data_IF_817240845058
#
_entry.id   IF_817240845058
#
_cell.length_a   1.000
_cell.length_b   1.000
_cell.length_c   1.000
_cell.angle_alpha   90.00
_cell.angle_beta   90.00
_cell.angle_gamma   90.00
#
_symmetry.space_group_name_H-M   'P 1'
#
loop_
_entity.id
_entity.type
_entity.pdbx_description
1 polymer ?
#
# COMPACT_ATOMS: atom_id res chain seq x y z
N UNK A 1 18.14 42.96 73.93
CA UNK A 1 17.64 42.68 73.28
C UNK A 1 17.77 41.31 72.50
N UNK A 2 16.91 40.06 72.82
CA UNK A 2 17.08 38.84 72.53
C UNK A 2 15.65 39.02 71.56
N UNK A 3 16.23 38.61 69.96
CA UNK A 3 15.48 38.02 68.86
C UNK A 3 14.71 36.75 69.07
N UNK A 4 14.12 36.58 68.71
CA UNK A 4 13.18 34.88 69.44
C UNK A 4 12.89 34.77 67.83
N UNK A 5 13.44 33.99 66.76
CA UNK A 5 13.00 33.79 65.96
C UNK A 5 12.19 32.18 65.78
N UNK A 6 10.37 32.42 65.71
CA UNK A 6 9.65 31.61 65.21
C UNK A 6 9.87 30.72 64.18
N UNK A 7 10.04 29.16 64.22
CA UNK A 7 10.35 28.58 62.54
C UNK A 7 9.13 28.59 61.90
N UNK A 8 9.39 29.03 60.94
CA UNK A 8 8.39 28.61 59.99
C UNK A 8 8.73 27.32 59.18
N UNK A 9 7.51 26.61 59.24
CA UNK A 9 7.51 24.79 58.65
C UNK A 9 7.05 25.31 56.98
N UNK A 10 7.83 25.01 56.16
CA UNK A 10 7.09 25.46 54.52
C UNK A 10 7.29 23.98 54.41
N UNK A 11 5.90 23.42 53.90
CA UNK A 11 5.50 22.27 53.73
C UNK A 11 5.36 22.18 52.24
N UNK A 12 6.74 21.68 51.73
CA UNK A 12 6.73 21.10 50.25
C UNK A 12 5.88 20.08 49.85
N UNK A 13 4.84 20.58 49.11
CA UNK A 13 4.24 19.60 48.56
C UNK A 13 4.70 19.20 47.44
N UNK A 14 5.54 17.99 47.20
CA UNK A 14 5.92 17.22 45.43
C UNK A 14 4.84 16.30 45.18
N UNK A 15 4.27 17.49 43.66
CA UNK A 15 3.00 16.56 42.75
C UNK A 15 4.31 15.43 41.93
N UNK A 16 4.12 14.07 42.69
CA UNK A 16 4.63 13.12 42.16
C UNK A 16 3.39 12.51 40.94
N UNK A 17 3.27 13.45 39.53
CA UNK A 17 3.30 12.95 38.79
C UNK A 17 3.37 11.99 37.79
N UNK A 18 2.84 10.70 38.41
CA UNK A 18 3.05 9.97 37.88
C UNK A 18 2.63 9.96 36.43
N UNK A 19 2.93 10.06 35.38
CA UNK A 19 2.69 9.66 33.88
C UNK A 19 2.16 8.36 34.63
N UNK A 20 0.91 7.55 34.19
CA UNK A 20 1.34 6.48 33.40
C UNK A 20 1.56 6.04 32.50
N UNK A 21 2.65 5.60 32.06
CA UNK A 21 3.24 4.89 30.78
C UNK A 21 2.58 3.95 30.35
N UNK A 22 0.84 4.37 29.70
CA UNK A 22 0.12 3.43 28.68
C UNK A 22 1.03 2.79 28.06
N UNK A 23 1.64 1.45 28.55
CA UNK A 23 2.34 0.95 27.53
C UNK A 23 1.37 0.64 26.34
N UNK A 24 1.62 1.08 25.15
CA UNK A 24 0.69 1.16 23.99
C UNK A 24 0.61 -0.08 23.60
N UNK A 25 -1.02 -0.48 24.20
CA UNK A 25 -1.52 -1.49 23.48
C UNK A 25 -1.57 -1.32 22.29
N UNK A 26 -1.33 -2.49 21.08
CA UNK A 26 -1.63 -2.92 19.97
C UNK A 26 -2.80 -3.23 19.65
N UNK A 27 -3.76 -2.04 19.59
CA UNK A 27 -5.17 -2.70 19.06
C UNK A 27 -5.34 -3.14 17.85
N UNK A 28 -5.71 -4.78 17.93
CA UNK A 28 -6.06 -5.06 16.54
C UNK A 28 -7.18 -4.69 15.68
N UNK A 29 -6.93 -4.22 14.49
CA UNK A 29 -7.72 -3.57 13.42
C UNK A 29 -8.38 -4.36 12.41
N UNK A 30 -9.75 -4.18 12.31
CA UNK A 30 -10.18 -5.15 11.07
C UNK A 30 -11.21 -4.14 10.72
N UNK A 31 -11.21 -4.23 9.27
CA UNK A 31 -12.20 -3.71 8.30
C UNK A 31 -12.76 -4.15 7.67
N UNK A 32 -13.68 -3.81 6.84
CA UNK A 32 -14.27 -4.45 5.53
C UNK A 32 -14.67 -3.39 4.38
N UNK A 33 -14.27 -2.87 3.37
CA UNK A 33 -14.63 -2.12 2.60
C UNK A 33 -15.30 -2.75 1.27
N UNK A 34 -16.19 -1.48 0.70
CA UNK A 34 -16.69 -1.76 -0.53
C UNK A 34 -18.48 -1.94 -0.37
N UNK A 35 -18.80 -1.71 -1.28
CA UNK A 35 -18.72 -1.26 -2.47
C UNK A 35 -18.31 0.83 -2.30
N UNK A 36 -17.47 1.14 -3.26
CA UNK A 36 -17.08 2.08 -2.97
C UNK A 36 -17.56 3.21 -3.57
N UNK A 37 -17.86 4.56 -2.83
CA UNK A 37 -18.87 5.83 -3.74
C UNK A 37 -17.91 6.83 -3.01
N UNK A 38 -18.19 8.08 -3.41
CA UNK A 38 -17.36 9.15 -3.18
C UNK A 38 -16.99 9.49 -1.27
N UNK A 39 -18.13 9.08 -0.98
CA UNK A 39 -17.82 9.27 0.86
C UNK A 39 -16.60 8.29 1.46
N UNK A 40 -16.16 7.44 0.63
CA UNK A 40 -14.55 6.81 0.59
C UNK A 40 -12.90 7.72 0.98
N UNK A 41 -13.56 8.70 0.30
CA UNK A 41 -12.48 9.79 -0.23
C UNK A 41 -12.06 10.46 1.34
N UNK A 42 -12.78 10.16 2.18
CA UNK A 42 -12.40 10.37 3.74
C UNK A 42 -11.42 9.15 4.44
N UNK A 43 -11.56 8.42 3.67
CA UNK A 43 -10.88 6.81 4.29
C UNK A 43 -9.65 6.42 3.53
N UNK A 44 -9.52 6.88 2.68
CA UNK A 44 -8.26 6.75 1.42
C UNK A 44 -7.89 7.88 1.22
N UNK A 45 -6.72 7.73 0.70
CA UNK A 45 -5.45 8.67 -0.17
C UNK A 45 -5.59 8.39 -1.38
N UNK A 46 -5.92 9.11 -2.26
CA UNK A 46 -5.77 8.43 -3.99
C UNK A 46 -4.51 9.54 -4.13
N UNK A 47 -4.00 8.84 -5.16
CA UNK A 47 -2.30 9.14 -5.82
C UNK A 47 -2.51 9.09 -7.32
N UNK A 48 -1.96 9.69 -8.55
CA UNK A 48 -1.78 9.58 -9.99
C UNK A 48 -3.44 9.42 -10.22
N UNK A 49 -3.72 8.61 -10.61
CA UNK A 49 -4.81 8.47 -12.06
C UNK A 49 -6.08 7.50 -11.08
N UNK A 50 -5.73 7.34 -9.83
CA UNK A 50 -6.17 6.91 -9.18
C UNK A 50 -7.67 6.94 -8.85
N UNK A 51 -8.70 6.57 -8.48
CA UNK A 51 -10.28 7.43 -8.23
C UNK A 51 -10.90 6.23 -8.04
N UNK A 52 -12.40 6.83 -7.77
CA UNK A 52 -13.75 5.57 -7.71
C UNK A 52 -14.24 5.80 -8.50
N UNK A 53 -14.76 4.94 -8.99
CA UNK A 53 -15.67 4.57 -10.51
C UNK A 53 -16.26 3.28 -10.12
N UNK A 54 -17.47 3.06 -10.90
CA UNK A 54 -18.45 1.71 -11.10
C UNK A 54 -18.31 1.32 -9.47
N UNK A 55 -18.33 2.15 -8.35
CA UNK A 55 -18.51 1.21 -7.09
C UNK A 55 -16.89 0.05 -6.76
N UNK A 56 -16.22 0.35 -7.77
CA UNK A 56 -14.82 -0.11 -7.34
C UNK A 56 -13.77 1.25 -7.36
N UNK A 57 -12.37 0.72 -6.32
CA UNK A 57 -10.93 1.57 -6.50
C UNK A 57 -10.71 1.31 -7.77
N UNK A 58 -10.52 2.26 -8.44
CA UNK A 58 -9.90 2.16 -10.04
C UNK A 58 -8.51 2.75 -9.94
N UNK A 59 -7.41 2.31 -10.21
CA UNK A 59 -6.17 2.12 -10.16
C UNK A 59 -5.74 3.21 -11.42
N UNK A 60 -5.90 2.89 -12.82
CA UNK A 60 -5.61 3.30 -14.17
C UNK A 60 -7.13 3.49 -15.25
N UNK A 61 -7.42 4.66 -14.87
CA UNK A 61 -8.74 4.38 -16.10
C UNK A 61 -9.26 3.43 -17.43
N UNK A 62 -10.23 3.18 -17.39
CA UNK A 62 -10.59 1.89 -18.30
C UNK A 62 -10.73 2.75 -19.51
N UNK A 63 -10.30 2.21 -20.28
CA UNK A 63 -10.28 2.91 -22.23
C UNK A 63 -11.81 2.80 -22.80
N UNK A 64 -12.45 2.31 -21.77
CA UNK A 64 -14.45 2.53 -22.35
C UNK A 64 -14.58 3.99 -22.02
N UNK A 65 -13.86 4.79 -21.58
CA UNK A 65 -14.09 6.12 -20.97
C UNK A 65 -14.02 7.17 -22.27
N UNK A 66 -13.35 6.56 -23.03
CA UNK A 66 -13.35 7.21 -24.93
C UNK A 66 -14.44 7.44 -25.88
N UNK A 67 -15.85 6.97 -25.44
CA UNK A 67 -16.55 7.43 -25.52
C UNK A 67 -17.28 9.19 -25.56
N UNK A 68 -16.65 9.47 -25.78
CA UNK A 68 -17.23 11.22 -25.53
C UNK A 68 -16.75 12.08 -25.41
N UNK A 69 -15.54 12.23 -25.00
CA UNK A 69 -15.09 13.50 -24.56
C UNK A 69 -13.48 13.10 -24.92
N UNK A 70 -12.71 14.76 -24.73
CA UNK A 70 -11.32 14.52 -24.88
C UNK A 70 -10.44 13.31 -25.10
N UNK A 71 -9.43 12.93 -26.28
CA UNK A 71 -8.59 11.62 -25.61
C UNK A 71 -7.60 11.97 -24.63
N UNK A 72 -8.17 11.10 -23.18
CA UNK A 72 -7.06 11.43 -22.19
C UNK A 72 -5.86 10.68 -22.72
N UNK A 73 -4.80 10.57 -22.30
CA UNK A 73 -3.47 9.35 -22.83
C UNK A 73 -3.84 8.25 -21.75
N UNK A 74 -4.35 7.20 -21.63
CA UNK A 74 -4.35 5.76 -20.96
C UNK A 74 -3.60 5.11 -21.04
N UNK A 75 -2.13 5.57 -21.36
CA UNK A 75 -0.88 4.76 -21.50
C UNK A 75 0.18 5.87 -20.03
N UNK A 76 1.06 5.15 -20.05
CA UNK A 76 1.71 5.27 -19.00
C UNK A 76 1.45 6.10 -17.94
N UNK A 77 0.24 5.32 -17.09
CA UNK A 77 -0.37 5.72 -15.72
C UNK A 77 -0.16 5.22 -14.89
N UNK A 78 0.00 5.23 -13.56
CA UNK A 78 -0.03 4.91 -12.48
C UNK A 78 -1.17 5.64 -11.62
N UNK A 79 -1.79 4.47 -10.29
CA UNK A 79 -2.38 5.13 -9.54
C UNK A 79 -2.35 4.47 -8.58
N UNK A 80 -2.31 4.72 -7.17
CA UNK A 80 -2.20 4.01 -5.91
C UNK A 80 -3.64 4.96 -4.67
N UNK A 81 -3.78 3.69 -3.93
CA UNK A 81 -4.93 4.26 -3.32
C UNK A 81 -4.31 3.35 -1.88
N UNK A 82 -4.53 4.34 -0.91
CA UNK A 82 -3.61 3.84 0.64
C UNK A 82 -5.02 4.13 1.23
N UNK A 83 -4.96 3.66 2.41
CA UNK A 83 -5.81 3.19 3.64
C UNK A 83 -4.95 4.60 4.60
N UNK A 84 -6.06 5.75 4.83
CA UNK A 84 -5.37 7.13 5.43
C UNK A 84 -4.79 6.61 7.31
N UNK A 85 -5.65 5.69 7.46
CA UNK A 85 -5.14 4.89 8.87
C UNK A 85 -3.69 4.34 8.77
N UNK A 86 -3.00 4.70 9.66
CA UNK A 86 -1.23 4.46 9.89
C UNK A 86 -1.20 3.14 11.04
N UNK A 87 -0.38 2.53 10.48
CA UNK A 87 -0.19 1.07 11.71
C UNK A 87 1.44 0.95 11.95
N UNK A 88 1.63 0.59 13.05
CA UNK A 88 2.77 0.80 13.67
C UNK A 88 3.39 -1.00 13.25
N UNK A 89 4.50 -1.27 12.11
CA UNK A 89 4.90 -2.82 11.67
C UNK A 89 5.36 -3.34 12.65
N UNK A 90 6.61 -2.73 13.83
CA UNK A 90 7.04 -3.47 14.44
C UNK A 90 7.61 -1.88 15.30
N UNK A 91 7.82 -2.35 16.84
CA UNK A 91 8.26 -1.74 17.82
C UNK A 91 9.63 -2.72 18.21
N UNK A 92 11.20 -1.44 18.53
CA UNK A 92 12.29 -2.00 19.35
C UNK A 92 12.21 -2.03 20.22
N UNK A 93 11.98 -2.48 21.53
CA UNK A 93 12.22 -2.19 22.90
C UNK A 93 13.76 -2.85 23.18
N UNK A 94 14.12 -1.60 23.74
CA UNK A 94 15.91 -2.15 23.66
C UNK A 94 15.59 -3.05 25.11
N UNK A 95 14.54 -2.94 25.97
CA UNK A 95 14.86 -3.42 27.06
C UNK A 95 13.77 -5.21 27.29
N UNK A 96 13.12 -5.34 25.69
CA UNK A 96 12.08 -6.45 25.31
C UNK A 96 12.58 -7.10 24.64
N UNK A 97 11.93 -8.21 23.89
CA UNK A 97 11.52 -8.70 22.70
C UNK A 97 11.13 -7.62 21.93
N UNK A 98 12.23 -7.32 20.46
CA UNK A 98 11.14 -6.41 19.76
C UNK A 98 9.92 -7.55 19.15
N UNK A 99 8.79 -6.78 18.70
CA UNK A 99 8.06 -7.01 18.39
C UNK A 99 7.20 -6.88 16.89
N UNK A 100 7.24 -7.40 16.09
CA UNK A 100 6.26 -7.45 14.67
C UNK A 100 5.23 -7.57 14.38
N UNK A 101 4.44 -7.06 13.99
CA UNK A 101 2.78 -7.08 14.25
C UNK A 101 2.66 -8.22 12.83
N UNK A 102 2.05 -8.66 13.18
CA UNK A 102 0.92 -9.82 12.11
C UNK A 102 0.01 -9.13 11.38
N UNK A 103 -0.24 -9.39 10.31
CA UNK A 103 -1.69 -8.85 9.58
C UNK A 103 -2.08 -9.89 8.43
N UNK A 104 -3.63 -10.05 7.89
CA UNK A 104 -3.73 -10.16 6.96
C UNK A 104 -4.72 -9.28 5.80
N UNK A 105 -4.79 -9.49 4.53
CA UNK A 105 -5.66 -8.83 3.95
C UNK A 105 -6.05 -9.81 2.71
N UNK A 106 -7.43 -9.12 2.45
CA UNK A 106 -7.88 -10.17 1.22
C UNK A 106 -8.76 -9.29 0.03
N UNK A 107 -8.80 -9.41 -0.60
CA UNK A 107 -9.46 -8.56 -1.67
C UNK A 107 -9.55 -8.83 -3.31
N UNK A 108 -10.64 -7.98 -3.63
CA UNK A 108 -10.74 -8.64 -5.09
C UNK A 108 -10.32 -7.63 -5.93
N UNK A 109 -10.10 -8.31 -6.81
CA UNK A 109 -9.60 -7.26 -7.98
C UNK A 109 -9.70 -7.72 -9.47
N UNK A 110 -9.98 -7.41 -10.84
CA UNK A 110 -9.99 -7.72 -11.87
C UNK A 110 -8.81 -6.40 -12.86
N UNK A 111 -8.50 -7.28 -13.81
CA UNK A 111 -7.75 -6.59 -14.97
C UNK A 111 -8.40 -6.37 -16.12
N UNK A 112 -8.85 -5.56 -16.82
CA UNK A 112 -9.68 -5.53 -17.68
C UNK A 112 -8.76 -4.79 -18.99
N UNK A 113 -8.62 -5.95 -19.96
CA UNK A 113 -7.78 -5.58 -21.33
C UNK A 113 -8.70 -5.04 -22.34
N UNK A 114 -8.91 -4.12 -22.74
CA UNK A 114 -9.43 -4.15 -24.47
C UNK A 114 -8.58 -4.56 -25.15
N UNK A 115 -9.80 -5.92 -25.62
CA UNK A 115 -9.13 -6.42 -27.24
C UNK A 115 -8.63 -5.62 -28.14
N UNK A 116 -7.72 -6.31 -28.76
CA UNK A 116 -6.72 -5.68 -30.02
C UNK A 116 -5.28 -6.25 -29.65
N UNK A 117 -4.37 -5.99 -30.34
CA UNK A 117 -3.28 -5.60 -30.16
C UNK A 117 -2.01 -5.15 -28.87
N UNK A 118 -3.09 -4.52 -28.44
CA UNK A 118 -2.33 -4.03 -27.04
C UNK A 118 -2.07 -4.70 -25.84
N UNK A 119 -0.90 -4.85 -25.30
CA UNK A 119 -0.74 -5.37 -23.76
C UNK A 119 -1.46 -5.21 -22.82
N UNK A 120 -2.55 -5.68 -21.94
CA UNK A 120 -2.97 -5.75 -20.95
C UNK A 120 -2.38 -4.88 -19.57
N UNK A 121 -0.96 -4.64 -19.56
CA UNK A 121 -0.38 -4.43 -18.63
C UNK A 121 -0.65 -3.22 -17.67
N UNK A 122 0.27 -2.83 -16.50
CA UNK A 122 1.04 -3.91 -16.49
C UNK A 122 0.72 -4.46 -15.12
N UNK A 123 -0.04 -4.53 -14.53
CA UNK A 123 -0.55 -5.31 -12.99
C UNK A 123 -0.78 -4.74 -12.04
N UNK A 124 -1.01 -5.30 -10.96
CA UNK A 124 -1.16 -4.28 -9.73
C UNK A 124 -0.57 -4.95 -8.28
N UNK A 125 -0.69 -3.71 -7.20
CA UNK A 125 -0.21 -4.73 -6.11
C UNK A 125 -0.42 -4.24 -4.85
N UNK A 126 -0.49 -5.53 -3.84
CA UNK A 126 -0.83 -4.72 -2.94
C UNK A 126 1.14 -3.73 -2.07
N UNK A 127 0.38 -2.81 -1.49
CA UNK A 127 1.88 -2.32 -0.74
C UNK A 127 1.86 -1.75 0.73
N UNK A 128 2.83 -2.06 1.47
CA UNK A 128 3.02 -1.43 2.32
C UNK A 128 4.30 -0.16 2.43
N UNK A 129 3.71 1.08 2.90
CA UNK A 129 4.90 2.24 2.74
C UNK A 129 4.92 3.27 3.77
N UNK A 130 5.97 3.64 4.28
CA UNK A 130 5.99 4.41 5.86
C UNK A 130 5.29 5.71 5.14
N UNK A 131 6.05 6.37 3.72
CA UNK A 131 5.42 7.61 3.29
C UNK A 131 4.87 7.70 2.39
N UNK A 132 3.55 8.35 2.42
CA UNK A 132 3.07 8.58 1.18
C UNK A 132 3.20 10.10 0.47
N UNK A 133 3.43 10.94 0.80
CA UNK A 133 3.72 12.24 -0.28
C UNK A 133 5.28 12.45 -0.94
N UNK A 134 5.25 10.86 -1.18
CA UNK A 134 6.97 11.08 -1.85
C UNK A 134 6.15 11.33 -3.03
N UNK A 135 7.10 12.06 -4.21
CA UNK A 135 6.58 11.98 -5.91
C UNK A 135 7.52 10.96 -6.23
N UNK A 136 6.49 9.84 -7.01
CA UNK A 136 7.37 8.77 -7.54
C UNK A 136 7.69 9.68 -9.25
N UNK A 137 8.79 9.92 -9.56
CA UNK A 137 8.75 10.37 -11.04
C UNK A 137 8.68 8.97 -11.87
N UNK A 138 8.37 9.13 -12.94
CA UNK A 138 8.23 7.88 -14.19
C UNK A 138 7.54 6.46 -13.19
N UNK A 139 7.04 6.14 -12.43
CA UNK A 139 6.57 5.22 -11.27
C UNK A 139 5.39 3.91 -12.73
N UNK A 140 5.30 4.54 -13.67
CA UNK A 140 4.27 4.08 -14.67
C UNK A 140 4.96 2.85 -15.51
N UNK A 141 4.59 2.26 -16.47
CA UNK A 141 4.84 0.99 -16.92
C UNK A 141 5.50 -0.36 -15.85
N UNK A 142 6.37 -0.93 -16.15
CA UNK A 142 7.16 -1.91 -15.89
C UNK A 142 7.25 -1.43 -13.99
N UNK A 143 7.23 -0.53 -13.69
CA UNK A 143 7.78 0.51 -12.48
C UNK A 143 5.84 0.28 -11.65
N UNK A 144 4.91 -0.02 -12.06
CA UNK A 144 3.60 -0.61 -11.12
C UNK A 144 3.09 0.45 -10.17
N UNK A 145 3.96 1.84 -10.23
CA UNK A 145 3.26 2.38 -9.43
C UNK A 145 3.95 2.35 -7.89
N UNK A 146 5.52 1.80 -7.84
CA UNK A 146 5.87 0.93 -6.57
C UNK A 146 7.27 1.79 -6.10
N UNK A 147 7.81 2.35 -7.40
CA UNK A 147 9.23 2.83 -7.33
C UNK A 147 9.47 3.84 -8.29
N UNK A 148 10.38 4.50 -8.43
CA UNK A 148 10.75 5.70 -9.24
C UNK A 148 12.18 5.59 -9.79
N UNK A 149 12.31 6.43 -10.87
CA UNK A 149 14.20 6.67 -11.55
C UNK A 149 14.70 7.07 -9.87
N UNK A 150 15.94 6.37 -9.87
CA UNK A 150 16.65 6.39 -9.04
C UNK A 150 16.29 6.31 -7.20
N UNK A 151 15.44 5.40 -7.27
CA UNK A 151 14.80 5.06 -5.93
C UNK A 151 14.84 3.29 -6.18
N UNK A 152 14.54 2.82 -7.16
CA UNK A 152 14.87 1.37 -7.06
C UNK A 152 16.08 0.61 -7.14
N UNK A 153 15.83 -0.48 -6.01
CA UNK A 153 16.93 -1.08 -5.15
C UNK A 153 17.68 -0.80 -4.31
N UNK A 154 16.98 0.58 -3.95
CA UNK A 154 18.16 1.16 -2.59
C UNK A 154 16.85 1.54 -1.66
N UNK A 155 17.40 1.06 -0.29
CA UNK A 155 16.99 0.54 1.26
C UNK A 155 15.73 2.39 1.32
N UNK A 156 16.11 2.88 1.35
CA UNK A 156 15.52 4.60 0.84
C UNK A 156 14.20 4.44 0.54
N UNK A 157 14.04 3.22 -0.43
CA UNK A 157 12.70 3.14 -0.98
C UNK A 157 11.94 3.11 -0.15
N UNK A 158 11.71 2.19 0.63
CA UNK A 158 10.97 1.87 2.28
C UNK A 158 9.81 1.26 1.50
N UNK A 159 9.61 0.07 0.57
CA UNK A 159 8.76 -0.20 0.10
C UNK A 159 8.77 -2.23 0.32
N UNK A 160 7.71 -2.30 0.82
CA UNK A 160 6.92 -3.65 0.80
C UNK A 160 6.01 -3.98 -0.38
N UNK A 161 6.03 -4.66 -0.98
CA UNK A 161 4.61 -4.92 -2.31
C UNK A 161 4.34 -6.80 -2.29
N UNK A 162 3.58 -7.57 -2.57
CA UNK A 162 3.12 -8.07 -3.29
C UNK A 162 2.71 -7.73 -4.54
N UNK A 163 2.97 -8.13 -5.67
CA UNK A 163 2.67 -7.78 -6.65
C UNK A 163 2.24 -8.86 -7.62
N UNK A 164 1.23 -8.71 -8.77
CA UNK A 164 0.38 -8.91 -9.27
C UNK A 164 0.72 -9.07 -11.07
N UNK A 165 2.03 -9.23 -11.46
CA UNK A 165 2.57 -8.89 -13.00
C UNK A 165 2.07 -9.43 -14.06
N UNK A 166 1.36 -9.00 -15.30
CA UNK A 166 0.96 -9.70 -16.00
C UNK A 166 1.71 -9.52 -17.44
N UNK A 167 2.68 -8.94 -17.18
CA UNK A 167 4.04 -8.24 -18.29
C UNK A 167 5.26 -8.72 -18.24
N UNK A 168 5.40 -9.17 -19.08
CA UNK A 168 7.37 -9.64 -18.63
C UNK A 168 8.09 -8.86 -19.02
N UNK A 169 8.93 -8.17 -18.12
CA UNK A 169 10.35 -7.61 -18.47
C UNK A 169 11.35 -8.81 -18.25
N UNK A 170 12.68 -8.06 -18.27
CA UNK A 170 14.25 -9.02 -18.59
C UNK A 170 14.44 -9.40 -17.47
N UNK A 171 13.62 -9.04 -16.16
CA UNK A 171 13.98 -9.34 -15.00
C UNK A 171 12.92 -10.93 -14.06
N UNK A 172 11.61 -10.55 -14.72
CA UNK A 172 10.54 -11.63 -14.32
C UNK A 172 10.63 -13.07 -15.27
N UNK A 173 9.74 -13.93 -14.22
CA UNK A 173 10.58 -15.30 -14.67
C UNK A 173 8.98 -15.33 -16.02
N UNK A 174 8.10 -15.07 -16.13
CA UNK A 174 7.09 -15.27 -17.27
C UNK A 174 6.22 -13.65 -17.14
N UNK A 175 5.00 -13.96 -17.85
CA UNK A 175 4.09 -12.56 -18.84
C UNK A 175 2.70 -12.52 -17.08
N UNK A 176 2.88 -13.46 -16.49
CA UNK A 176 1.81 -13.98 -15.18
C UNK A 176 2.26 -14.11 -14.09
N UNK A 177 2.79 -13.38 -13.67
CA UNK A 177 2.99 -14.27 -11.89
C UNK A 177 2.82 -13.24 -10.84
N UNK A 178 2.87 -14.30 -9.34
CA UNK A 178 3.20 -13.02 -8.13
C UNK A 178 4.61 -13.23 -8.43
N UNK A 179 5.01 -11.84 -6.87
CA UNK A 179 6.06 -11.61 -6.70
C UNK A 179 6.21 -11.00 -5.16
N UNK A 180 7.16 -10.81 -4.44
CA UNK A 180 7.22 -10.43 -3.15
C UNK A 180 8.55 -9.30 -4.01
N UNK A 181 8.40 -7.98 -3.45
CA UNK A 181 8.72 -6.87 -3.59
C UNK A 181 9.53 -6.13 -2.52
N UNK A 182 10.93 -6.03 -2.23
CA UNK A 182 11.80 -5.36 -1.17
C UNK A 182 12.22 -4.24 -1.88
N UNK A 183 11.89 -3.27 -1.52
CA UNK A 183 12.80 -2.10 -1.69
C UNK A 183 12.72 -1.43 -3.24
N UNK A 184 12.33 -2.78 -4.37
CA UNK A 184 12.68 -2.99 -5.62
C UNK A 184 11.60 -3.09 -6.62
N UNK A 185 11.71 -2.76 -7.73
CA UNK A 185 10.40 -3.54 -8.81
C UNK A 185 11.21 -5.36 -9.48
N UNK A 186 12.62 -5.68 -8.97
CA UNK A 186 12.53 -7.02 -8.98
C UNK A 186 12.24 -7.53 -7.93
N UNK A 187 11.32 -8.60 -8.06
CA UNK A 187 10.62 -9.01 -6.56
C UNK A 187 11.89 -10.10 -6.43
N UNK A 188 12.07 -10.17 -4.97
CA UNK A 188 13.12 -10.85 -4.54
C UNK A 188 12.55 -12.55 -4.24
N UNK A 189 10.97 -12.92 -4.80
CA UNK A 189 10.81 -14.84 -4.73
C UNK A 189 9.01 -14.22 -5.66
N UNK A 190 9.62 -14.79 -6.55
CA UNK A 190 8.22 -15.24 -7.91
C UNK A 190 7.63 -16.22 -7.80
N UNK A 191 6.44 -16.26 -8.30
CA UNK A 191 5.79 -17.47 -8.86
C UNK A 191 4.67 -17.10 -9.84
N UNK A 192 5.23 -18.41 -10.85
CA UNK A 192 4.18 -18.31 -11.93
C UNK A 192 2.82 -19.05 -11.61
N UNK A 193 1.75 -17.89 -12.35
CA UNK A 193 0.45 -18.39 -11.47
C UNK A 193 -0.16 -19.09 -13.18
N UNK A 194 0.64 -19.03 -14.27
CA UNK A 194 0.55 -19.96 -15.70
C UNK A 194 0.28 -21.70 -14.90
N UNK A 195 1.39 -21.87 -14.13
CA UNK A 195 1.44 -23.19 -13.40
C UNK A 195 0.05 -23.65 -13.08
N UNK A 196 -0.43 -22.84 -12.37
CA UNK A 196 -1.52 -22.77 -11.25
C UNK A 196 -2.94 -22.67 -11.86
N UNK A 197 -2.71 -22.48 -13.12
CA UNK A 197 -4.18 -22.31 -14.51
C UNK A 197 -5.03 -20.80 -13.97
N UNK A 198 -4.26 -20.15 -13.58
CA UNK A 198 -5.16 -18.44 -12.84
C UNK A 198 -4.03 -17.44 -13.89
N UNK A 199 -5.04 -16.74 -14.87
CA UNK A 199 -4.98 -15.49 -15.60
C UNK A 199 -5.05 -14.39 -15.13
N UNK A 200 -4.44 -13.39 -15.08
CA UNK A 200 -4.32 -12.31 -14.50
C UNK A 200 -5.26 -11.34 -15.21
N UNK A 201 -5.20 -11.30 -16.69
CA UNK A 201 -5.68 -10.63 -17.47
C UNK A 201 -6.08 -11.52 -19.04
N UNK A 202 -7.31 -12.18 -19.02
CA UNK A 202 -7.54 -12.97 -20.23
C UNK A 202 -8.02 -12.20 -21.19
N UNK A 203 -7.24 -12.63 -22.35
CA UNK A 203 -7.73 -12.42 -24.19
C UNK A 203 -8.86 -11.94 -24.07
N UNK A 204 -9.33 -11.12 -25.41
CA UNK A 204 -11.07 -10.65 -25.84
C UNK A 204 -12.14 -10.46 -24.72
N UNK A 205 -11.35 -9.45 -24.38
CA UNK A 205 -12.14 -8.50 -23.48
C UNK A 205 -13.38 -9.03 -22.36
N UNK A 206 -12.27 -10.32 -21.61
CA UNK A 206 -12.65 -10.88 -20.78
C UNK A 206 -11.86 -10.54 -19.13
N UNK A 207 -13.12 -10.33 -18.31
CA UNK A 207 -12.28 -9.94 -17.01
C UNK A 207 -12.41 -11.10 -16.41
N UNK A 208 -11.33 -11.23 -15.63
CA UNK A 208 -11.19 -12.52 -14.20
C UNK A 208 -11.15 -11.85 -13.03
N UNK A 209 -12.24 -11.72 -12.22
CA UNK A 209 -12.28 -11.50 -10.79
C UNK A 209 -11.42 -12.54 -10.17
N UNK A 210 -10.77 -12.18 -9.56
CA UNK A 210 -9.66 -12.83 -8.68
C UNK A 210 -9.88 -12.18 -7.47
N UNK A 211 -10.10 -13.42 -6.35
CA UNK A 211 -10.06 -13.24 -5.00
C UNK A 211 -8.51 -13.87 -4.53
N UNK A 212 -8.12 -12.50 -3.90
CA UNK A 212 -6.76 -12.64 -2.63
C UNK A 212 -6.73 -12.71 -1.50
N UNK A 213 -5.74 -13.70 -1.12
CA UNK A 213 -5.75 -13.30 0.25
C UNK A 213 -4.40 -13.18 1.02
N UNK A 214 -4.00 -12.48 1.14
CA UNK A 214 -2.05 -12.38 2.10
C UNK A 214 -2.34 -12.41 3.54
N UNK A 215 -1.54 -12.98 3.73
CA UNK A 215 -1.28 -13.56 5.26
C UNK A 215 0.34 -13.28 5.69
N UNK A 216 0.74 -12.08 6.32
CA UNK A 216 1.68 -11.62 7.11
C UNK A 216 2.23 -12.19 8.59
N UNK A 217 2.94 -13.36 9.02
CA UNK A 217 3.23 -13.23 10.20
C UNK A 217 4.23 -13.30 10.73
#
# INVERSE_FOLDING_TARGET
>A
MGLTVKPRVITVVMLLCFTAVAALHLETFTATYGPFDSSYRKIFNFEGSATIDNNALQLTPNSDYQKGLTPRPIQNLYGRVRLSKQFMLWEQDYNKTDRVASFNSSFLFSVYPLGGNTSPGEGLAFILVPFWNRALTSSYGKYLGLTGLGMDGYSYNCLLAVEFDNVKQEFDPDANHVGLNINSIRSNVTASLTTLGIELAPEGQASSLLKTYLSFQ
#
